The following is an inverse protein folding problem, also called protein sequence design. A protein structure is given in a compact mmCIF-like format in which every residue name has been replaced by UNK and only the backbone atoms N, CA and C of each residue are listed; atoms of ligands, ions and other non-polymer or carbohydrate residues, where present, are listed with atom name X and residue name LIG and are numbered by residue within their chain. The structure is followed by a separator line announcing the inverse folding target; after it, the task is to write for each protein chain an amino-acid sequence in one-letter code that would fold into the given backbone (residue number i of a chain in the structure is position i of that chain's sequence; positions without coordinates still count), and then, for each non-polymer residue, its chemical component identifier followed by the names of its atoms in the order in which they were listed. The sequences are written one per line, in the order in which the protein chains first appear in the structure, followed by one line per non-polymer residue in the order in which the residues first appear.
data_IF_142443875050
#
_entry.id   IF_142443875050
#
_cell.length_a   1.000
_cell.length_b   1.000
_cell.length_c   1.000
_cell.angle_alpha   90.00
_cell.angle_beta   90.00
_cell.angle_gamma   90.00
#
_symmetry.space_group_name_H-M   'P 1'
#
loop_
_entity.id
_entity.type
_entity.pdbx_description
1 polymer ?
#
# COMPACT_ATOMS: atom_id res chain seq x y z
N UNK A 1 10.20 -24.28 -3.86
CA UNK A 1 10.25 -23.17 -3.97
C UNK A 1 9.65 -22.63 -3.47
N UNK A 2 7.88 -22.97 -3.88
CA UNK A 2 6.75 -22.82 -3.05
C UNK A 2 6.65 -23.03 -1.75
N UNK A 3 7.03 -23.80 -1.21
CA UNK A 3 7.02 -24.40 0.42
C UNK A 3 8.09 -23.49 1.11
N UNK A 4 9.37 -23.15 0.93
CA UNK A 4 9.92 -22.55 1.58
C UNK A 4 9.57 -20.89 1.29
N UNK A 5 9.58 -20.24 0.29
CA UNK A 5 9.34 -18.73 0.17
C UNK A 5 7.94 -18.20 0.41
N UNK A 6 7.06 -19.44 0.18
CA UNK A 6 5.35 -18.83 0.64
C UNK A 6 4.69 -19.75 1.60
N UNK A 7 5.13 -20.84 2.18
CA UNK A 7 4.37 -21.33 3.20
C UNK A 7 5.78 -21.45 4.83
N UNK A 8 7.17 -20.93 4.34
CA UNK A 8 7.68 -20.53 5.38
C UNK A 8 7.92 -21.79 6.26
N UNK A 9 7.86 -23.02 6.05
CA UNK A 9 7.79 -24.26 7.24
C UNK A 9 6.41 -24.53 7.85
N UNK A 10 5.23 -24.27 7.31
CA UNK A 10 4.67 -24.22 7.83
C UNK A 10 3.87 -23.04 8.52
N UNK A 11 4.82 -21.80 8.96
CA UNK A 11 4.57 -20.92 9.54
C UNK A 11 3.79 -19.32 9.06
N UNK A 12 3.19 -19.44 7.72
CA UNK A 12 2.30 -18.69 7.00
C UNK A 12 0.87 -19.30 7.50
N UNK A 13 0.96 -20.69 7.40
CA UNK A 13 -0.24 -21.01 7.74
C UNK A 13 -0.94 -20.89 8.95
N UNK A 14 0.19 -21.30 10.01
CA UNK A 14 -0.24 -21.11 11.12
C UNK A 14 -0.15 -19.41 12.12
N UNK A 15 0.54 -18.62 11.19
CA UNK A 15 0.39 -16.96 11.94
C UNK A 15 -1.14 -16.98 11.21
N UNK A 16 -1.28 -17.19 9.82
CA UNK A 16 -2.88 -17.03 9.45
C UNK A 16 -3.96 -17.49 10.47
N UNK A 17 -3.38 -18.81 10.88
CA UNK A 17 -4.95 -19.15 11.75
C UNK A 17 -4.71 -17.94 13.30
N UNK A 18 -3.46 -18.14 14.06
CA UNK A 18 -3.51 -17.19 15.03
C UNK A 18 -3.87 -15.70 14.98
N UNK A 19 -4.36 -15.27 13.41
CA UNK A 19 -4.59 -13.97 13.54
C UNK A 19 -6.28 -14.24 13.36
N UNK A 20 -7.00 -15.50 12.30
CA UNK A 20 -8.25 -15.29 11.88
C UNK A 20 -8.78 -16.03 13.01
N UNK A 21 -8.25 -16.68 14.11
CA UNK A 21 -9.19 -17.31 14.76
C UNK A 21 -9.55 -16.01 16.26
N UNK A 22 -8.74 -14.63 16.28
CA UNK A 22 -9.39 -13.54 17.12
C UNK A 22 -10.79 -13.42 16.37
N UNK A 23 -11.83 -13.50 17.48
CA UNK A 23 -12.87 -13.19 16.62
C UNK A 23 -13.47 -12.03 17.76
N UNK A 24 -14.09 -11.06 17.82
CA UNK A 24 -15.03 -10.54 18.63
C UNK A 24 -15.43 -9.18 17.49
N UNK A 25 -17.11 -9.33 17.51
CA UNK A 25 -17.48 -8.37 16.58
C UNK A 25 -17.41 -7.01 16.79
N UNK A 26 -16.69 -6.26 17.91
CA UNK A 26 -16.06 -5.05 17.64
C UNK A 26 -14.95 -5.00 16.57
N UNK A 27 -13.89 -5.97 16.95
CA UNK A 27 -12.31 -6.12 16.45
C UNK A 27 -13.00 -6.77 14.58
N UNK A 28 -14.28 -7.24 14.37
CA UNK A 28 -14.68 -7.53 13.28
C UNK A 28 -14.57 -6.22 12.24
N UNK A 29 -15.64 -5.30 12.99
CA UNK A 29 -15.85 -4.05 12.12
C UNK A 29 -14.51 -3.28 12.08
N UNK A 30 -13.61 -2.96 13.24
CA UNK A 30 -12.68 -2.55 12.77
C UNK A 30 -11.85 -2.93 11.49
N UNK A 31 -11.32 -4.06 11.51
CA UNK A 31 -10.98 -4.92 10.53
C UNK A 31 -11.72 -4.75 9.26
N UNK A 32 -12.79 -4.56 9.05
CA UNK A 32 -13.26 -4.52 7.93
C UNK A 32 -13.33 -2.76 7.57
N UNK A 33 -13.74 -2.07 8.29
CA UNK A 33 -13.03 -0.57 7.98
C UNK A 33 -11.69 -0.57 7.67
N UNK A 34 -10.55 -1.01 8.47
CA UNK A 34 -9.04 -0.81 7.64
C UNK A 34 -9.35 -1.42 6.02
N UNK A 35 -9.61 -2.60 6.07
CA UNK A 35 -9.77 -3.10 5.11
C UNK A 35 -10.35 -1.97 3.89
N UNK A 36 -11.66 -1.60 3.86
CA UNK A 36 -12.45 -0.76 2.84
C UNK A 36 -11.32 0.36 2.90
N UNK A 37 -10.51 1.23 3.72
CA UNK A 37 -9.47 2.59 3.60
C UNK A 37 -8.59 2.24 2.67
N UNK A 38 -8.05 0.63 2.84
CA UNK A 38 -6.88 0.10 2.04
C UNK A 38 -7.00 -0.18 0.82
N UNK A 39 -8.56 -0.06 0.12
CA UNK A 39 -8.99 -0.34 -1.23
C UNK A 39 -8.42 0.22 -1.92
N UNK A 40 -7.99 -0.12 -3.21
CA UNK A 40 -7.57 0.81 -4.69
C UNK A 40 -8.81 1.47 -5.35
N UNK A 41 -10.06 1.07 -4.82
CA UNK A 41 -10.84 2.04 -5.27
C UNK A 41 -10.83 3.25 -4.68
N UNK A 42 -10.32 3.60 -3.42
CA UNK A 42 -10.08 5.02 -2.56
C UNK A 42 -9.06 5.53 -3.23
N UNK A 43 -8.65 5.09 -4.54
CA UNK A 43 -7.58 6.33 -4.80
C UNK A 43 -7.72 7.47 -5.22
N UNK A 44 -8.53 8.07 -6.13
CA UNK A 44 -9.22 8.98 -6.53
C UNK A 44 -9.45 9.69 -5.14
N UNK A 45 -9.95 9.60 -3.74
CA UNK A 45 -10.20 9.92 -2.88
C UNK A 45 -9.19 10.82 -2.30
N UNK A 46 -8.15 9.50 -1.99
CA UNK A 46 -6.85 9.92 -2.04
C UNK A 46 -5.89 10.85 -2.57
N UNK A 47 -6.66 11.23 -3.62
CA UNK A 47 -5.64 12.16 -4.36
C UNK A 47 -6.32 13.37 -4.46
N UNK A 48 -7.73 13.65 -4.34
CA UNK A 48 -7.91 14.60 -4.04
C UNK A 48 -7.75 15.53 -2.89
N UNK A 49 -7.99 14.58 -1.54
CA UNK A 49 -6.94 15.16 -0.40
C UNK A 49 -6.18 15.41 -0.44
N UNK A 50 -4.94 14.70 -1.45
CA UNK A 50 -3.01 14.79 -0.99
C UNK A 50 -3.52 16.51 -1.90
N UNK A 51 -3.97 16.55 -2.55
CA UNK A 51 -3.85 17.72 -3.70
C UNK A 51 -4.45 19.01 -3.21
N UNK A 52 -5.79 18.70 -2.18
CA UNK A 52 -5.86 19.83 -1.48
C UNK A 52 -5.03 20.00 -0.25
N UNK A 53 -4.11 19.08 0.04
CA UNK A 53 -3.40 19.57 1.57
C UNK A 53 -1.95 19.91 0.95
N UNK A 54 -1.67 19.49 -0.68
CA UNK A 54 -0.91 20.65 -1.64
C UNK A 54 -0.52 22.08 -1.39
N UNK A 55 -2.16 22.42 -1.72
CA UNK A 55 -2.58 23.72 -2.13
C UNK A 55 -2.62 24.08 -1.22
N UNK A 56 -2.72 23.83 0.15
CA UNK A 56 -3.06 24.30 1.48
C UNK A 56 -1.23 24.59 1.90
N UNK A 57 -0.36 23.59 1.27
CA UNK A 57 0.96 23.72 2.31
C UNK A 57 1.68 24.84 1.81
N UNK A 58 1.75 24.79 0.02
CA UNK A 58 1.98 25.76 -0.76
C UNK A 58 1.79 27.22 -0.59
N UNK A 59 0.39 27.31 -0.34
CA UNK A 59 0.35 28.89 0.26
C UNK A 59 0.62 29.36 1.04
N UNK A 60 1.04 28.55 1.96
CA UNK A 60 1.55 29.29 3.47
C UNK A 60 2.83 30.28 3.20
N UNK A 61 2.35 31.32 3.53
CA UNK A 61 3.71 32.55 3.76
C UNK A 61 5.33 31.55 3.39
N UNK A 62 5.83 32.22 2.79
CA UNK A 62 7.20 31.85 2.45
C UNK A 62 7.98 32.95 2.74
N UNK A 63 9.43 32.54 3.60
CA UNK A 63 10.63 33.77 3.66
C UNK A 63 10.95 34.29 2.61
N UNK A 64 10.88 33.15 1.31
CA UNK A 64 11.32 34.28 0.13
C UNK A 64 11.28 32.83 -0.74
N UNK A 65 11.29 33.29 -2.14
CA UNK A 65 11.08 32.81 -3.64
C UNK A 65 11.83 31.33 -3.83
N UNK A 66 12.49 31.21 -3.22
CA UNK A 66 13.49 30.08 -2.92
C UNK A 66 12.68 29.23 -2.66
N UNK A 67 12.31 29.58 -0.92
CA UNK A 67 11.84 28.51 -0.25
C UNK A 67 10.18 27.99 -0.81
N UNK A 68 9.43 29.01 -1.54
CA UNK A 68 7.90 28.82 -2.38
C UNK A 68 8.39 27.56 -3.54
N UNK A 69 9.16 27.83 -4.47
CA UNK A 69 9.73 26.95 -5.48
C UNK A 69 10.05 25.96 -4.70
N UNK A 70 10.92 25.42 -4.14
CA UNK A 70 11.29 24.17 -3.64
C UNK A 70 9.57 23.50 -2.90
N UNK A 71 9.34 23.94 -2.35
CA UNK A 71 7.66 23.55 -1.58
C UNK A 71 7.08 23.06 -2.89
N UNK A 72 6.46 23.99 -3.38
CA UNK A 72 5.87 23.26 -5.23
C UNK A 72 6.86 22.29 -5.66
N UNK A 73 7.79 21.90 -6.04
CA UNK A 73 8.28 21.14 -6.53
C UNK A 73 8.10 20.15 -5.24
N UNK A 74 8.39 19.59 -4.17
CA UNK A 74 7.90 18.86 -3.65
C UNK A 74 6.90 18.19 -3.59
N UNK A 75 5.60 18.98 -3.64
CA UNK A 75 4.89 18.77 -3.34
C UNK A 75 4.56 17.92 -4.79
N UNK A 76 4.53 18.95 -5.90
CA UNK A 76 4.49 18.10 -7.19
C UNK A 76 5.10 16.87 -7.02
N UNK A 77 6.24 16.90 -6.76
CA UNK A 77 6.98 15.12 -6.89
C UNK A 77 5.91 14.04 -6.30
N UNK A 78 5.47 14.28 -5.16
CA UNK A 78 4.81 13.89 -4.18
C UNK A 78 3.17 13.29 -4.91
N UNK A 79 2.56 14.48 -5.47
CA UNK A 79 1.56 14.25 -6.29
C UNK A 79 1.62 13.05 -7.41
N UNK A 80 3.05 13.36 -8.17
CA UNK A 80 3.39 12.88 -9.47
C UNK A 80 4.08 11.12 -9.12
N UNK A 81 4.89 11.16 -7.61
CA UNK A 81 5.13 9.79 -7.84
C UNK A 81 3.74 8.82 -6.70
N UNK A 82 2.90 9.30 -6.03
CA UNK A 82 1.64 8.67 -5.84
C UNK A 82 1.05 7.93 -6.47
N UNK A 83 0.47 8.97 -7.82
CA UNK A 83 -0.13 8.94 -9.28
C UNK A 83 0.56 7.56 -10.25
N UNK A 84 1.79 7.77 -10.50
CA UNK A 84 2.50 7.01 -11.36
C UNK A 84 2.73 5.60 -10.80
N UNK A 85 3.12 5.99 -9.13
CA UNK A 85 3.38 4.37 -8.52
C UNK A 85 1.89 3.46 -8.35
N UNK A 86 0.57 4.47 -8.55
CA UNK A 86 -0.64 3.72 -8.73
C UNK A 86 -0.87 3.26 -9.68
N UNK A 87 -0.48 3.27 -11.27
CA UNK A 87 -0.86 2.94 -12.16
C UNK A 87 0.09 1.62 -12.49
N UNK A 88 1.44 1.89 -11.92
CA UNK A 88 2.41 1.01 -12.39
C UNK A 88 1.78 0.10 -11.51
N UNK A 89 1.91 -0.32 -10.12
CA UNK A 89 1.56 -1.16 -8.98
C UNK A 89 0.00 -2.02 -10.03
N UNK A 90 -0.88 -1.01 -10.22
CA UNK A 90 -2.11 -1.26 -10.86
C UNK A 90 -1.76 -2.51 -12.12
N UNK A 91 -0.93 -2.51 -13.21
CA UNK A 91 -0.12 -3.30 -14.07
C UNK A 91 0.07 -4.22 -13.00
N UNK A 92 1.54 -4.05 -12.44
CA UNK A 92 1.59 -5.34 -11.65
C UNK A 92 0.80 -6.37 -11.11
N UNK A 93 -0.02 -5.59 -10.48
CA UNK A 93 -0.98 -6.67 -9.78
C UNK A 93 -1.53 -7.27 -10.79
N UNK A 94 -2.26 -6.81 -11.89
CA UNK A 94 -3.73 -7.32 -12.80
C UNK A 94 -2.67 -8.50 -13.47
N UNK A 95 -1.05 -8.29 -13.54
CA UNK A 95 -0.04 -9.38 -14.40
C UNK A 95 0.43 -10.33 -13.38
N UNK A 96 0.70 -9.99 -12.33
CA UNK A 96 1.05 -10.71 -11.30
C UNK A 96 0.07 -12.19 -11.30
N UNK A 97 -0.67 -11.46 -11.02
CA UNK A 97 -1.96 -12.36 -9.52
C UNK A 97 -2.35 -13.61 -10.23
N UNK A 98 -3.17 -12.83 -11.75
CA UNK A 98 -3.10 -13.85 -12.44
C UNK A 98 -1.93 -14.91 -12.72
N UNK A 99 -0.98 -14.55 -12.98
CA UNK A 99 0.71 -15.73 -13.60
C UNK A 99 0.81 -16.58 -12.59
N UNK A 100 0.78 -16.36 -11.04
CA UNK A 100 1.23 -16.57 -10.11
C UNK A 100 -0.06 -17.48 -9.81
N UNK A 101 -1.55 -16.98 -9.92
CA UNK A 101 -2.18 -18.16 -9.44
C UNK A 101 -2.44 -18.60 -7.95
N UNK A 102 -1.81 -18.21 -6.72
CA UNK A 102 -2.18 -18.65 -5.89
C UNK A 102 -3.95 -18.68 -4.47
N UNK A 103 -3.57 -19.76 -4.53
CA UNK A 103 -5.12 -19.96 -3.81
C UNK A 103 -5.47 -19.15 -2.52
N UNK A 104 -6.43 -18.59 -2.44
CA UNK A 104 -6.58 -18.03 -1.22
C UNK A 104 -7.33 -18.71 -0.11
N UNK A 105 -7.30 -18.33 1.41
CA UNK A 105 -7.60 -19.45 2.69
C UNK A 105 -8.62 -20.28 2.63
N UNK A 106 -9.95 -19.28 1.54
CA UNK A 106 -10.89 -20.37 1.74
C UNK A 106 -10.89 -21.48 1.30
N UNK A 107 -9.98 -21.49 -0.54
CA UNK A 107 -9.82 -22.45 -1.28
C UNK A 107 -8.51 -23.19 -1.00
N UNK A 108 -7.35 -22.60 -0.07
CA UNK A 108 -6.02 -23.61 0.37
C UNK A 108 -6.23 -24.32 1.65
N UNK A 109 -7.50 -23.97 2.68
CA UNK A 109 -7.52 -24.78 3.57
C UNK A 109 -8.83 -25.51 4.00
N UNK A 110 -9.03 -26.69 4.60
CA UNK A 110 -10.71 -26.90 5.09
C UNK A 110 -11.15 -25.80 5.36
N UNK A 111 -12.31 -25.28 4.67
CA UNK A 111 -13.39 -24.14 5.44
C UNK A 111 -13.86 -24.37 6.00
N UNK A 112 -13.83 -25.42 7.30
CA UNK A 112 -14.70 -25.20 8.13
C UNK A 112 -13.46 -24.37 9.62
N UNK A 113 -12.34 -24.23 9.30
CA UNK A 113 -10.99 -24.12 9.59
C UNK A 113 -10.60 -22.35 9.45
N UNK A 114 -11.41 -21.24 8.76
CA UNK A 114 -11.54 -20.58 7.96
C UNK A 114 -12.83 -19.71 8.47
N UNK A 115 -12.06 -18.24 9.10
CA UNK A 115 -13.28 -17.63 9.31
C UNK A 115 -13.43 -16.69 8.59
N UNK A 116 -14.48 -16.09 7.51
CA UNK A 116 -14.80 -15.51 6.52
C UNK A 116 -15.62 -14.62 7.06
N UNK A 117 -14.75 -13.09 6.85
CA UNK A 117 -15.74 -12.08 7.16
C UNK A 117 -15.89 -11.31 5.51
N UNK A 118 -16.97 -10.77 5.34
CA UNK A 118 -17.32 -10.06 3.87
C UNK A 118 -16.71 -10.76 3.06
N UNK A 119 -17.10 -10.49 1.56
CA UNK A 119 -16.98 -11.33 0.76
C UNK A 119 -15.43 -11.51 0.03
N UNK A 120 -15.22 -12.54 0.02
CA UNK A 120 -13.92 -12.99 -0.77
C UNK A 120 -14.23 -13.81 -1.66
N UNK A 121 -12.55 -13.38 -2.70
CA UNK A 121 -12.10 -14.57 -3.77
C UNK A 121 -11.98 -15.29 -3.50
N UNK A 122 -11.95 -16.46 -4.15
CA UNK A 122 -10.99 -18.15 -4.07
C UNK A 122 -9.75 -17.93 -4.51
N UNK A 123 -8.97 -17.13 -5.67
CA UNK A 123 -8.35 -17.07 -6.44
C UNK A 123 -7.06 -16.08 -6.22
N UNK A 124 -6.40 -16.02 -6.97
CA UNK A 124 -5.31 -14.55 -7.16
C UNK A 124 -5.04 -14.07 -5.65
N UNK A 125 -4.57 -14.96 -4.45
CA UNK A 125 -4.33 -14.75 -3.24
C UNK A 125 -3.03 -13.27 -3.31
N UNK A 126 -2.02 -13.93 -4.16
CA UNK A 126 -0.61 -13.25 -3.59
C UNK A 126 -0.16 -11.84 -5.16
N UNK A 127 0.04 -10.79 -5.12
CA UNK A 127 0.21 -10.40 -3.97
C UNK A 127 -1.17 -10.03 -3.14
N UNK A 128 -1.39 -9.48 -1.76
CA UNK A 128 -2.47 -8.54 -1.54
C UNK A 128 -2.33 -7.08 -2.04
N UNK A 129 -3.46 -6.69 -2.57
CA UNK A 129 -3.74 -5.46 -3.33
C UNK A 129 -3.95 -4.82 -2.52
N UNK A 130 -4.81 -4.85 -1.63
CA UNK A 130 -4.81 -3.99 -0.30
C UNK A 130 -3.41 -3.08 0.51
N UNK A 131 -3.27 -4.60 0.84
CA UNK A 131 -1.98 -4.35 1.29
C UNK A 131 -0.71 -3.74 0.44
N UNK A 132 -0.98 -3.34 -0.74
CA UNK A 132 0.36 -2.93 -1.68
C UNK A 132 0.03 -1.12 -1.75
N UNK A 133 -1.54 -1.54 -1.63
CA UNK A 133 -2.36 0.31 -1.66
C UNK A 133 -2.05 0.78 -0.46
N UNK A 134 -2.38 0.58 0.58
CA UNK A 134 -1.78 1.01 1.73
C UNK A 134 -0.46 1.22 1.54
N UNK A 135 0.30 0.45 1.39
CA UNK A 135 2.02 0.53 1.65
C UNK A 135 2.22 2.05 0.15
N UNK A 136 1.98 1.27 -0.37
CA UNK A 136 1.72 2.83 -1.75
C UNK A 136 1.52 4.19 -1.43
N UNK A 137 0.03 4.59 -0.23
CA UNK A 137 0.22 5.54 -0.17
C UNK A 137 0.93 6.10 0.96
N UNK A 138 1.39 5.56 2.04
CA UNK A 138 2.01 6.09 3.23
C UNK A 138 3.45 6.36 2.41
N UNK A 139 4.04 5.62 1.38
CA UNK A 139 5.38 5.43 1.00
C UNK A 139 5.63 6.56 0.16
N UNK A 140 4.75 6.52 -0.61
CA UNK A 140 4.81 8.07 -1.59
C UNK A 140 4.52 9.66 -0.59
N UNK A 141 3.69 9.71 0.18
CA UNK A 141 3.69 10.56 1.27
C UNK A 141 4.92 10.71 2.15
N UNK A 142 5.93 9.74 2.63
CA UNK A 142 6.59 9.75 3.30
C UNK A 142 7.48 11.30 3.26
N UNK A 143 7.75 11.22 1.93
CA UNK A 143 9.08 13.00 2.47
C UNK A 143 8.85 14.16 2.80
N UNK A 144 7.17 13.86 3.36
CA UNK A 144 6.30 15.30 3.65
C UNK A 144 5.79 14.78 4.59
N UNK A 145 5.35 13.89 5.13
CA UNK A 145 5.36 13.01 6.69
C UNK A 145 5.97 13.55 7.82
N UNK A 146 5.57 14.27 9.02
CA UNK A 146 5.85 14.50 10.18
C UNK A 146 6.30 13.22 10.37
N UNK A 147 7.11 13.01 11.86
CA UNK A 147 8.04 12.03 12.54
C UNK A 147 6.38 11.20 13.07
N UNK A 148 5.30 11.74 13.40
CA UNK A 148 4.09 11.58 14.44
C UNK A 148 3.04 10.88 13.26
N UNK A 149 3.00 11.34 11.38
CA UNK A 149 2.40 10.91 10.74
C UNK A 149 2.60 9.93 9.96
N UNK A 150 4.38 9.60 10.14
CA UNK A 150 4.91 8.32 9.58
C UNK A 150 5.09 7.60 10.68
N UNK A 151 4.69 7.37 11.96
CA UNK A 151 4.52 6.56 12.87
C UNK A 151 3.07 6.05 12.84
N UNK A 152 2.13 6.77 12.62
CA UNK A 152 0.05 6.68 12.22
C UNK A 152 0.30 6.00 10.79
N UNK A 153 1.33 6.17 9.81
CA UNK A 153 1.32 5.65 8.74
C UNK A 153 1.52 4.47 8.69
N UNK A 154 2.77 3.87 9.37
CA UNK A 154 3.28 2.71 9.72
C UNK A 154 2.17 1.51 10.57
N UNK A 155 1.35 2.38 11.56
CA UNK A 155 0.50 1.61 12.32
C UNK A 155 -0.79 1.47 10.91
N UNK A 156 -1.40 2.78 10.18
CA UNK A 156 -2.41 2.31 9.16
C UNK A 156 -1.69 1.00 7.76
N UNK A 157 -0.81 1.44 7.55
CA UNK A 157 -0.33 0.34 6.74
C UNK A 157 -0.24 -1.40 7.29
N UNK A 158 0.12 -1.33 8.74
CA UNK A 158 0.11 -2.69 9.78
C UNK A 158 -1.06 -3.27 9.75
N UNK A 159 -2.16 -2.19 10.39
CA UNK A 159 -3.84 -2.71 10.52
C UNK A 159 -4.23 -3.04 8.93
N UNK A 160 -4.48 -2.17 8.00
CA UNK A 160 -4.81 -2.64 6.42
C UNK A 160 -4.59 -4.47 6.45
N UNK A 161 -2.55 -4.31 6.62
CA UNK A 161 -2.50 -5.85 6.28
C UNK A 161 -3.18 -7.03 7.38
N UNK A 162 -3.18 -6.62 8.42
CA UNK A 162 -3.91 -7.40 9.75
C UNK A 162 -5.18 -7.61 9.23
N UNK A 163 -6.01 -6.54 8.91
CA UNK A 163 -7.38 -6.90 8.27
C UNK A 163 -7.56 -7.73 7.38
N UNK A 164 -6.79 -8.20 6.09
CA UNK A 164 -6.68 -8.87 5.48
C UNK A 164 -6.74 -10.07 5.84
N UNK A 165 -5.91 -10.70 6.95
CA UNK A 165 -5.41 -11.81 7.49
C UNK A 165 -6.66 -11.97 8.22
N UNK A 166 -7.09 -11.40 9.23
CA UNK A 166 -8.27 -11.38 10.12
C UNK A 166 -9.52 -11.60 9.43
N UNK A 167 -9.69 -11.20 8.40
CA UNK A 167 -11.11 -11.41 7.43
C UNK A 167 -10.80 -12.72 7.02
N UNK A 168 -9.74 -13.76 7.10
CA UNK A 168 -10.02 -14.96 5.72
C UNK A 168 -9.78 -14.28 4.59
N UNK A 169 -9.53 -13.17 4.20
CA UNK A 169 -8.65 -12.96 2.81
C UNK A 169 -7.55 -13.32 1.94
N UNK A 170 -6.55 -13.66 2.51
CA UNK A 170 -4.99 -13.60 2.53
C UNK A 170 -4.38 -14.13 3.16
N UNK A 171 -2.99 -15.03 2.99
CA UNK A 171 -1.87 -15.01 4.46
C UNK A 171 -1.50 -14.33 4.50
N UNK A 172 -0.71 -14.45 5.60
CA UNK A 172 0.45 -13.38 5.78
C UNK A 172 1.54 -13.08 4.53
N UNK A 173 2.29 -13.94 4.20
CA UNK A 173 3.19 -14.14 2.71
C UNK A 173 2.73 -13.04 1.97
N UNK A 174 0.88 -13.19 1.91
CA UNK A 174 0.19 -11.98 0.11
C UNK A 174 0.87 -10.53 0.86
N UNK A 175 0.14 -10.80 2.28
CA UNK A 175 0.22 -9.64 2.65
C UNK A 175 1.61 -8.78 2.53
N UNK A 176 2.50 -9.29 3.46
CA UNK A 176 4.24 -8.97 2.76
C UNK A 176 4.64 -8.85 1.95
N UNK A 177 3.82 -9.63 0.67
CA UNK A 177 4.72 -9.45 -0.97
C UNK A 177 4.03 -8.50 -1.32
N UNK A 178 2.71 -7.62 -1.25
CA UNK A 178 2.27 -6.93 -0.87
C UNK A 178 2.80 -5.21 -0.45
N UNK A 179 3.07 -5.50 0.26
CA UNK A 179 4.19 -4.31 1.17
C UNK A 179 5.43 -4.41 0.36
N UNK A 180 5.93 -5.26 -0.10
CA UNK A 180 7.12 -5.23 -0.48
C UNK A 180 7.20 -4.73 -1.94
N UNK A 181 6.10 -5.39 -2.45
CA UNK A 181 5.92 -5.01 -3.98
C UNK A 181 6.14 -3.53 -4.59
N UNK A 182 4.62 -3.05 -4.07
CA UNK A 182 4.72 -1.69 -3.49
C UNK A 182 5.46 -0.15 -3.47
N UNK A 183 6.51 -0.96 -2.22
CA UNK A 183 7.41 -0.14 -1.79
C UNK A 183 8.56 -0.14 -2.62
N UNK A 184 9.06 -1.21 -4.12
CA UNK A 184 9.87 -1.30 -4.67
C UNK A 184 9.48 -0.08 -5.81
N UNK A 185 8.31 -0.14 -6.28
CA UNK A 185 7.74 0.33 -7.26
C UNK A 185 7.52 1.71 -6.92
N UNK A 186 7.12 2.52 -5.27
CA UNK A 186 7.27 3.64 -5.10
C UNK A 186 8.48 4.37 -5.25
N UNK A 187 9.52 3.37 -4.74
CA UNK A 187 11.11 3.88 -4.56
C UNK A 187 11.56 4.14 -6.08
N UNK A 188 11.58 2.98 -7.23
CA UNK A 188 11.51 3.31 -8.13
C UNK A 188 11.22 4.47 -9.22
N UNK A 189 9.31 4.54 -8.98
CA UNK A 189 9.08 5.70 -9.56
C UNK A 189 9.81 7.52 -9.03
N UNK A 190 9.94 7.37 -7.67
CA UNK A 190 10.41 8.61 -6.94
C UNK A 190 12.34 8.77 -7.48
N UNK A 191 12.72 7.49 -7.63
CA UNK A 191 14.23 7.48 -8.21
C UNK A 191 14.04 7.83 -9.79
N UNK A 192 13.21 7.71 -10.29
CA UNK A 192 13.11 7.99 -11.67
C UNK A 192 12.61 9.48 -11.85
N UNK A 193 11.77 10.19 -11.57
CA UNK A 193 10.75 11.38 -11.13
C UNK A 193 12.34 12.41 -10.67
N UNK A 194 12.87 12.08 -9.53
CA UNK A 194 13.89 12.51 -9.62
C UNK A 194 15.48 13.27 -10.15
N UNK A 195 15.60 12.02 -10.84
CA UNK A 195 16.53 11.87 -12.02
C UNK A 195 16.21 12.59 -13.39
N UNK A 196 14.88 13.19 -13.41
CA UNK A 196 14.15 13.58 -14.83
C UNK A 196 14.28 15.02 -14.48
N UNK A 197 13.98 15.36 -13.33
CA UNK A 197 14.07 16.66 -13.02
C UNK A 197 15.43 17.42 -12.88
N UNK A 198 16.41 16.57 -12.38
CA UNK A 198 17.84 16.76 -12.43
C UNK A 198 18.35 17.03 -13.70
N UNK A 199 17.79 16.28 -15.10
CA UNK A 199 18.35 16.52 -16.51
C UNK A 199 17.45 17.82 -16.89
N UNK A 200 16.27 18.37 -16.83
CA UNK A 200 15.32 18.95 -16.62
C UNK A 200 16.33 20.67 -15.97
N UNK A 201 16.59 20.28 -15.26
CA UNK A 201 17.61 21.56 -14.37
C UNK A 201 19.06 21.84 -14.88
N UNK A 202 19.58 20.97 -15.82
CA UNK A 202 21.16 20.75 -16.52
C UNK A 202 20.56 21.69 -17.77
N UNK A 203 19.67 21.51 -18.26
CA UNK A 203 19.13 21.89 -20.04
C UNK A 203 18.96 23.48 -19.85
N UNK A 204 18.36 23.82 -18.37
CA UNK A 204 18.17 25.61 -18.18
C UNK A 204 19.06 25.48 -18.21
N UNK A 205 20.45 25.57 -17.24
CA UNK A 205 21.48 25.94 -17.36
C UNK A 205 22.92 25.94 -18.12
N UNK A 206 22.67 25.72 -19.05
CA UNK A 206 23.17 25.57 -20.22
C UNK A 206 22.46 26.75 -21.57
#
# INVERSE_FOLDING_TARGET
MKEIFYDWGGANVWLFHAINNIRFEWLDNVMLFGTYLGGHTFFPFYLVILTLIALFAVNRPAQDFSSYETRVKRWMAVIAVFSFAYWLDGILLGTLKPLLDFPRPPLALPLETVNIIGATELHHSLPSGHSSFAMMVVASLWPVLTRWLRVAGVCFVLWVGLSRISLGAHFPADVLAGFILSLAVVLLVYVAIQQLMQLMRKEHAT
#
